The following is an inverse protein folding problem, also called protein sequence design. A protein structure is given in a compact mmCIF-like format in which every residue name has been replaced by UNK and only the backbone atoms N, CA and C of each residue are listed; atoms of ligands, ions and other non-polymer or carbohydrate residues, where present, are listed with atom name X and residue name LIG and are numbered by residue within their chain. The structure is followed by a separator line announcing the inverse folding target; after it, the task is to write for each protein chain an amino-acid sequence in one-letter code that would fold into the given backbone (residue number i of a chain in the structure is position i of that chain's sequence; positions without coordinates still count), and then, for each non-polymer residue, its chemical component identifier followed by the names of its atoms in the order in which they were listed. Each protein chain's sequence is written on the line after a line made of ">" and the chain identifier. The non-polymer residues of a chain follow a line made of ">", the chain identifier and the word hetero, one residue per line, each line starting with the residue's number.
data_IF_307236414500
#
_entry.id   IF_307236414500
#
_cell.length_a   1.000
_cell.length_b   1.000
_cell.length_c   1.000
_cell.angle_alpha   90.00
_cell.angle_beta   90.00
_cell.angle_gamma   90.00
#
_symmetry.space_group_name_H-M   'P 1'
#
loop_
_entity.id
_entity.type
_entity.pdbx_description
1 polymer ?
#
# COMPACT_ATOMS: atom_id res chain seq x y z
N UNK A 1 38.82 56.07 18.48
CA UNK A 1 38.92 57.58 19.00
C UNK A 1 37.50 57.78 19.58
N UNK A 2 37.83 58.37 20.78
CA UNK A 2 36.93 59.53 21.57
C UNK A 2 35.46 59.75 21.12
N UNK A 3 35.05 59.71 22.93
CA UNK A 3 34.09 59.92 23.22
C UNK A 3 32.34 60.67 22.73
N UNK A 4 31.30 60.70 23.36
CA UNK A 4 31.19 61.25 24.42
C UNK A 4 30.22 60.58 25.37
N UNK A 5 30.27 60.61 26.65
CA UNK A 5 29.37 59.96 27.98
C UNK A 5 28.80 61.70 27.98
N UNK A 6 27.82 61.86 27.98
CA UNK A 6 26.93 62.78 28.97
C UNK A 6 26.06 62.17 30.11
N UNK A 7 26.51 62.13 31.17
CA UNK A 7 25.70 61.84 32.67
C UNK A 7 24.99 63.26 32.59
N UNK A 8 23.21 62.80 32.98
CA UNK A 8 22.35 63.98 33.61
C UNK A 8 21.57 62.73 33.99
N UNK A 9 20.84 62.39 35.71
CA UNK A 9 19.88 61.84 35.93
C UNK A 9 19.65 61.32 36.72
N UNK A 10 19.79 62.20 37.88
CA UNK A 10 18.93 61.88 39.16
C UNK A 10 18.22 60.43 39.54
N UNK A 11 19.22 60.30 40.93
CA UNK A 11 18.30 59.05 42.11
C UNK A 11 16.81 59.11 41.81
N UNK A 12 16.11 58.05 42.43
CA UNK A 12 14.82 57.76 43.06
C UNK A 12 13.76 57.68 41.78
N UNK A 13 13.68 56.51 41.64
CA UNK A 13 12.40 56.19 41.21
C UNK A 13 12.27 54.70 41.43
N UNK A 14 12.30 54.07 42.53
CA UNK A 14 11.62 52.60 42.82
C UNK A 14 10.57 51.86 42.10
N UNK A 15 10.94 52.03 40.65
CA UNK A 15 9.71 50.91 39.75
C UNK A 15 10.58 49.42 39.63
N UNK A 16 10.38 48.41 40.58
CA UNK A 16 10.97 47.44 40.65
C UNK A 16 10.21 46.75 39.21
N UNK A 17 10.96 47.03 38.26
CA UNK A 17 11.33 46.04 36.80
C UNK A 17 11.09 44.72 37.26
N UNK A 18 10.07 44.23 37.50
CA UNK A 18 9.62 42.96 37.43
C UNK A 18 10.83 42.08 36.55
N UNK A 19 12.10 41.84 36.29
CA UNK A 19 12.84 41.23 35.69
C UNK A 19 12.19 39.75 35.31
N UNK A 20 11.10 39.56 34.74
CA UNK A 20 10.35 38.32 33.98
C UNK A 20 11.80 37.62 33.87
N UNK A 21 12.10 36.96 34.65
CA UNK A 21 13.50 35.54 34.41
C UNK A 21 12.56 34.54 33.48
N UNK A 22 13.69 34.82 32.39
CA UNK A 22 12.84 34.24 30.98
C UNK A 22 13.15 32.91 31.65
N UNK A 23 12.17 31.65 32.16
CA UNK A 23 12.22 30.55 33.04
C UNK A 23 12.50 29.43 31.67
N UNK A 24 13.69 29.52 31.51
CA UNK A 24 13.87 27.80 30.73
C UNK A 24 13.17 26.56 31.14
N UNK A 25 11.89 26.61 30.72
CA UNK A 25 10.99 25.38 31.10
C UNK A 25 11.77 24.21 30.16
N UNK A 26 12.58 23.39 30.47
CA UNK A 26 12.89 21.97 29.80
C UNK A 26 12.14 20.55 30.20
N UNK A 27 11.64 19.79 29.36
CA UNK A 27 10.97 18.98 29.75
C UNK A 27 12.31 17.80 30.18
N UNK A 28 12.05 17.29 31.57
CA UNK A 28 12.76 15.97 32.18
C UNK A 28 12.67 14.36 31.48
N UNK A 29 11.04 14.18 31.53
CA UNK A 29 10.47 12.86 31.05
C UNK A 29 10.24 12.26 32.31
N UNK A 30 10.82 12.64 33.79
CA UNK A 30 10.51 11.72 34.42
C UNK A 30 9.72 10.99 34.80
N UNK A 31 7.94 11.84 34.77
CA UNK A 31 6.76 11.12 34.72
C UNK A 31 6.36 10.63 33.40
N UNK A 32 5.27 9.72 33.36
CA UNK A 32 4.67 8.81 32.05
C UNK A 32 4.47 10.51 31.24
N UNK A 33 5.11 10.45 30.17
CA UNK A 33 4.48 10.82 29.30
C UNK A 33 4.26 10.24 27.73
N UNK A 34 2.87 10.96 27.76
CA UNK A 34 1.93 10.32 26.97
C UNK A 34 2.06 10.70 25.32
N UNK A 35 2.75 9.81 24.89
CA UNK A 35 3.21 9.88 23.04
C UNK A 35 2.37 11.12 22.38
N UNK A 36 2.87 12.11 21.38
CA UNK A 36 2.43 13.07 20.71
C UNK A 36 1.59 12.17 19.39
N UNK A 37 0.27 12.70 18.48
CA UNK A 37 -0.25 12.35 17.51
C UNK A 37 0.47 12.84 16.38
N UNK A 38 1.20 12.60 15.32
CA UNK A 38 1.63 12.46 14.29
C UNK A 38 1.59 11.36 13.33
N UNK A 39 0.83 12.22 11.80
CA UNK A 39 0.74 12.20 10.67
C UNK A 39 1.35 10.60 10.54
N UNK A 40 2.52 10.59 10.96
CA UNK A 40 3.72 9.30 10.60
C UNK A 40 3.22 8.02 10.91
N UNK A 41 2.04 7.91 12.43
CA UNK A 41 1.24 7.10 13.02
C UNK A 41 -0.12 6.20 12.44
N UNK A 42 -0.27 7.09 10.81
CA UNK A 42 -1.00 6.68 10.01
C UNK A 42 -1.25 4.88 9.77
N UNK A 43 -2.26 4.38 10.31
CA UNK A 43 -2.54 3.05 9.36
C UNK A 43 -2.30 2.74 7.59
N UNK A 44 -1.82 2.28 7.79
CA UNK A 44 -1.40 2.34 6.03
C UNK A 44 -1.80 0.46 5.47
N UNK A 45 -2.54 0.79 4.66
CA UNK A 45 -2.81 -0.51 3.91
C UNK A 45 -1.80 -1.43 3.18
N UNK A 46 -1.87 -2.53 3.11
CA UNK A 46 -0.63 -3.67 2.65
C UNK A 46 -1.79 -3.90 1.21
N UNK A 47 -0.40 -3.66 0.55
CA UNK A 47 -0.47 -3.84 -1.05
C UNK A 47 -0.61 -4.91 -1.05
N UNK A 48 -1.48 -5.51 -2.57
CA UNK A 48 -1.73 -6.88 -2.73
C UNK A 48 -2.06 -6.94 -4.16
N UNK A 49 -1.92 -8.40 -4.41
CA UNK A 49 -1.68 -8.62 -5.90
C UNK A 49 -3.33 -8.30 -6.17
N UNK A 50 -3.71 -7.77 -8.07
CA UNK A 50 -4.82 -7.61 -8.49
C UNK A 50 -5.81 -8.88 -8.41
N UNK A 51 -6.87 -8.50 -8.44
CA UNK A 51 -7.99 -9.73 -8.54
C UNK A 51 -8.08 -10.53 -9.96
N UNK A 52 -8.23 -11.84 -10.31
CA UNK A 52 -7.63 -12.58 -11.11
C UNK A 52 -6.34 -12.74 -12.15
N UNK A 53 -4.99 -12.02 -10.84
CA UNK A 53 -4.01 -12.93 -11.73
C UNK A 53 -3.28 -13.84 -10.34
N UNK A 54 -3.04 -14.63 -10.64
CA UNK A 54 -2.42 -16.00 -9.98
C UNK A 54 -1.01 -15.56 -9.80
N UNK A 55 -0.20 -16.14 -8.68
CA UNK A 55 0.80 -15.63 -8.03
C UNK A 55 1.67 -16.52 -9.35
N UNK A 56 1.53 -17.72 -10.05
CA UNK A 56 2.12 -18.60 -11.22
C UNK A 56 1.93 -17.63 -12.06
N UNK A 57 1.31 -16.91 -12.57
CA UNK A 57 1.29 -16.08 -13.38
C UNK A 57 2.12 -14.55 -13.72
N UNK A 58 2.31 -14.29 -12.14
CA UNK A 58 2.73 -12.51 -12.04
C UNK A 58 4.30 -13.23 -11.97
N UNK A 59 4.64 -14.17 -11.78
CA UNK A 59 5.90 -15.18 -11.49
C UNK A 59 6.31 -15.34 -13.10
N UNK A 60 5.48 -14.71 -14.03
CA UNK A 60 6.34 -15.65 -15.37
C UNK A 60 5.80 -17.17 -15.57
N UNK A 61 5.33 -17.76 -15.19
CA UNK A 61 5.50 -19.26 -15.68
C UNK A 61 3.73 -19.35 -15.83
N UNK A 62 3.75 -20.07 -17.36
CA UNK A 62 2.95 -20.46 -17.68
C UNK A 62 1.89 -21.72 -17.04
N UNK A 63 0.26 -20.94 -17.30
CA UNK A 63 -0.59 -22.07 -16.35
C UNK A 63 -0.40 -23.47 -16.99
N UNK A 64 0.76 -23.87 -17.45
CA UNK A 64 0.76 -25.16 -18.78
C UNK A 64 1.82 -26.48 -17.84
N UNK A 65 2.21 -25.57 -16.25
CA UNK A 65 2.99 -26.74 -15.44
C UNK A 65 1.95 -27.10 -14.79
N UNK A 66 1.05 -26.86 -14.73
CA UNK A 66 0.18 -27.35 -13.29
C UNK A 66 -0.41 -28.96 -14.02
N UNK A 67 0.16 -30.01 -13.20
CA UNK A 67 0.04 -31.45 -13.75
C UNK A 67 -1.70 -31.61 -13.88
N UNK A 68 -2.02 -31.94 -15.47
CA UNK A 68 -3.58 -32.13 -15.53
C UNK A 68 -3.94 -32.91 -15.19
N UNK A 69 -3.88 -33.67 -13.55
CA UNK A 69 -5.39 -34.86 -13.42
C UNK A 69 -6.45 -33.88 -12.76
N UNK A 70 -7.26 -33.81 -13.97
CA UNK A 70 -8.68 -34.16 -14.13
C UNK A 70 -9.58 -34.30 -16.05
N UNK A 71 -9.41 -35.64 -15.99
CA UNK A 71 -9.97 -35.81 -17.40
C UNK A 71 -11.46 -35.26 -17.49
N UNK A 72 -11.81 -35.39 -19.00
CA UNK A 72 -13.18 -34.44 -19.16
C UNK A 72 -14.25 -35.52 -19.66
N UNK A 73 -15.18 -35.26 -18.92
CA UNK A 73 -16.74 -35.91 -19.92
C UNK A 73 -17.74 -35.44 -18.29
N UNK A 74 -19.01 -34.78 -18.62
CA UNK A 74 -19.48 -34.90 -19.69
C UNK A 74 -20.25 -33.52 -19.90
N UNK A 75 -20.42 -33.12 -21.11
CA UNK A 75 -21.57 -31.94 -21.50
C UNK A 75 -23.16 -32.64 -21.05
N UNK A 76 -24.37 -32.49 -21.02
CA UNK A 76 -25.42 -32.97 -20.95
C UNK A 76 -26.65 -32.81 -20.04
N UNK A 77 -27.54 -31.87 -20.33
CA UNK A 77 -29.00 -31.73 -19.91
C UNK A 77 -29.57 -31.94 -18.56
N UNK A 78 -30.29 -30.41 -18.47
CA UNK A 78 -31.58 -30.65 -17.58
C UNK A 78 -32.10 -32.07 -17.19
N UNK A 79 -33.02 -31.81 -15.47
CA UNK A 79 -34.06 -32.64 -15.84
C UNK A 79 -33.72 -32.99 -14.34
N UNK A 80 -35.19 -32.67 -13.97
CA UNK A 80 -35.64 -32.39 -12.20
C UNK A 80 -36.42 -34.00 -12.38
N UNK A 81 -36.04 -35.03 -11.39
CA UNK A 81 -37.09 -35.78 -10.38
C UNK A 81 -36.71 -36.21 -9.58
N UNK A 82 -37.68 -36.02 -8.40
CA UNK A 82 -37.36 -36.17 -6.82
C UNK A 82 -37.27 -38.43 -6.37
N UNK A 83 -36.48 -38.22 -5.30
CA UNK A 83 -36.37 -39.66 -4.95
C UNK A 83 -37.12 -40.90 -5.00
N UNK A 84 -36.66 -42.10 -4.27
CA UNK A 84 -36.73 -42.65 -3.27
C UNK A 84 -36.12 -43.01 -2.60
N UNK A 85 -35.66 -42.95 -1.12
CA UNK A 85 -35.01 -43.10 0.18
C UNK A 85 -34.59 -44.85 -0.11
N UNK A 86 -33.20 -44.84 0.07
CA UNK A 86 -32.98 -46.73 0.45
C UNK A 86 -32.13 -46.55 1.63
N UNK A 87 -32.80 -46.85 3.00
CA UNK A 87 -32.08 -46.66 4.26
C UNK A 87 -30.55 -47.89 3.96
N UNK A 88 -29.99 -47.80 4.63
CA UNK A 88 -28.11 -48.60 4.80
C UNK A 88 -28.27 -48.89 6.09
N UNK A 89 -28.03 -50.21 6.36
CA UNK A 89 -27.97 -50.90 7.61
C UNK A 89 -26.48 -50.68 8.09
N UNK A 90 -26.18 -49.57 8.80
CA UNK A 90 -24.80 -49.46 9.20
C UNK A 90 -24.61 -49.04 11.05
N UNK A 91 -26.05 -48.89 11.63
CA UNK A 91 -25.94 -48.72 13.17
C UNK A 91 -26.05 -50.03 13.59
N UNK A 92 -25.02 -50.32 13.78
CA UNK A 92 -24.82 -51.60 14.75
C UNK A 92 -23.78 -51.68 16.06
N UNK A 93 -22.94 -50.80 15.71
CA UNK A 93 -21.66 -50.48 16.76
C UNK A 93 -21.73 -49.15 17.78
N UNK A 94 -22.88 -49.23 18.17
CA UNK A 94 -22.70 -48.26 19.00
C UNK A 94 -22.61 -49.38 20.80
N UNK A 95 -21.11 -49.29 21.34
CA UNK A 95 -21.35 -49.18 22.55
C UNK A 95 -19.09 -49.71 22.56
N UNK A 96 -18.74 -48.31 23.03
CA UNK A 96 -17.44 -47.93 24.15
C UNK A 96 -17.05 -46.59 24.63
N UNK A 97 -17.87 -46.22 25.44
CA UNK A 97 -17.35 -45.36 26.77
C UNK A 97 -15.59 -44.22 26.26
N UNK A 98 -16.35 -43.41 25.41
CA UNK A 98 -15.15 -41.62 25.61
C UNK A 98 -15.86 -40.90 25.57
N UNK A 99 -16.80 -40.13 26.91
CA UNK A 99 -17.54 -39.12 25.77
C UNK A 99 -16.47 -37.76 26.37
N UNK A 100 -15.48 -37.12 25.44
CA UNK A 100 -15.06 -36.09 25.69
C UNK A 100 -15.84 -35.36 24.78
N UNK A 101 -16.17 -33.98 25.53
CA UNK A 101 -17.77 -32.66 24.92
C UNK A 101 -17.32 -32.21 23.55
N UNK A 102 -17.94 -33.18 22.59
CA UNK A 102 -17.63 -32.47 21.53
C UNK A 102 -19.31 -32.42 20.78
N UNK A 103 -19.78 -31.42 21.45
CA UNK A 103 -20.95 -30.31 21.19
C UNK A 103 -20.56 -29.29 19.94
N UNK A 104 -20.19 -29.72 19.03
CA UNK A 104 -20.41 -29.62 17.36
C UNK A 104 -21.84 -28.79 17.63
N UNK A 105 -22.10 -27.68 18.05
CA UNK A 105 -23.54 -26.89 17.40
C UNK A 105 -23.33 -27.09 16.25
N UNK A 106 -24.09 -27.70 15.58
CA UNK A 106 -24.34 -27.47 14.18
C UNK A 106 -25.80 -26.68 14.02
N UNK A 107 -25.20 -25.64 14.09
CA UNK A 107 -25.99 -24.36 13.57
C UNK A 107 -26.36 -24.05 12.35
N UNK A 108 -27.11 -24.09 11.74
CA UNK A 108 -27.15 -23.73 10.64
C UNK A 108 -26.72 -22.49 10.01
N UNK A 109 -26.17 -22.47 9.04
CA UNK A 109 -25.66 -20.98 8.71
C UNK A 109 -27.06 -20.04 8.40
N UNK A 110 -27.10 -18.84 9.08
CA UNK A 110 -27.83 -18.14 8.54
C UNK A 110 -27.03 -17.19 7.48
N UNK A 111 -27.71 -16.71 6.26
CA UNK A 111 -27.14 -16.00 5.51
C UNK A 111 -26.62 -14.89 5.73
N UNK A 112 -25.40 -14.89 5.85
CA UNK A 112 -24.30 -13.62 5.94
C UNK A 112 -23.76 -13.06 7.18
N UNK A 113 -23.60 -14.03 8.27
CA UNK A 113 -22.32 -14.33 9.11
C UNK A 113 -21.19 -14.97 8.48
N UNK A 114 -19.99 -14.23 8.51
CA UNK A 114 -18.67 -14.70 8.01
C UNK A 114 -19.01 -16.45 9.19
N UNK A 115 -18.13 -17.43 8.48
CA UNK A 115 -18.07 -19.46 9.52
C UNK A 115 -17.30 -18.41 10.69
N UNK A 116 -18.19 -19.12 11.44
CA UNK A 116 -17.51 -18.52 13.52
C UNK A 116 -16.41 -19.22 13.05
N UNK A 117 -15.29 -18.73 13.48
CA UNK A 117 -13.72 -19.82 13.77
C UNK A 117 -13.63 -20.41 14.91
N UNK A 118 -12.93 -21.76 15.38
CA UNK A 118 -12.97 -22.32 16.89
C UNK A 118 -12.45 -21.06 17.40
N UNK A 119 -12.85 -20.58 18.64
CA UNK A 119 -11.69 -20.45 19.97
C UNK A 119 -10.52 -20.71 19.97
N UNK A 120 -9.73 -20.26 19.69
CA UNK A 120 -7.98 -20.45 20.12
C UNK A 120 -7.60 -18.90 20.75
N UNK A 121 -6.24 -18.88 21.92
CA UNK A 121 -6.32 -18.04 22.38
C UNK A 121 -5.22 -17.10 21.95
N UNK A 122 -5.38 -16.55 20.59
CA UNK A 122 -4.57 -15.77 19.60
C UNK A 122 -3.48 -15.10 20.41
N UNK A 123 -3.88 -14.31 21.00
CA UNK A 123 -3.13 -13.32 22.57
C UNK A 123 -1.64 -14.24 22.87
N UNK A 124 -2.34 -14.79 23.39
CA UNK A 124 -1.37 -16.04 23.97
C UNK A 124 0.04 -16.78 22.65
N UNK A 125 -0.76 -17.32 21.67
CA UNK A 125 -0.19 -17.52 20.71
C UNK A 125 0.95 -16.92 19.79
N UNK A 126 0.47 -15.59 19.97
CA UNK A 126 1.15 -13.95 19.38
C UNK A 126 2.10 -14.33 20.17
N UNK A 127 2.03 -14.07 21.64
CA UNK A 127 3.38 -14.33 22.41
C UNK A 127 4.82 -14.96 22.09
N UNK A 128 4.11 -16.25 22.05
CA UNK A 128 5.05 -17.61 21.49
C UNK A 128 5.72 -17.09 20.13
N UNK A 129 4.61 -16.48 19.24
CA UNK A 129 5.58 -16.10 18.13
C UNK A 129 6.32 -14.90 18.03
N UNK A 130 6.50 -13.95 19.22
CA UNK A 130 7.01 -13.04 19.33
C UNK A 130 8.64 -13.47 19.97
N UNK A 131 8.38 -14.53 20.72
CA UNK A 131 9.30 -15.06 21.47
C UNK A 131 10.16 -15.75 20.38
N UNK A 132 10.05 -17.03 19.70
CA UNK A 132 9.76 -17.44 18.00
C UNK A 132 10.92 -15.90 17.61
N UNK A 133 9.92 -15.09 16.76
CA UNK A 133 10.94 -13.98 16.46
C UNK A 133 12.21 -13.82 17.06
N UNK A 134 12.36 -12.99 18.54
CA UNK A 134 13.28 -12.71 18.86
C UNK A 134 14.53 -13.99 19.35
N UNK A 135 14.18 -15.23 19.52
CA UNK A 135 15.31 -16.17 19.70
C UNK A 135 16.07 -16.21 18.16
N UNK A 136 14.88 -16.04 17.14
CA UNK A 136 15.67 -16.06 15.50
C UNK A 136 16.84 -15.44 15.53
N UNK A 137 16.76 -14.07 15.63
CA UNK A 137 17.17 -12.67 16.04
C UNK A 137 18.33 -12.71 16.52
N UNK A 138 17.98 -13.38 17.88
CA UNK A 138 19.40 -13.51 18.68
C UNK A 138 20.06 -15.42 18.28
N UNK A 139 19.54 -15.48 17.18
CA UNK A 139 20.94 -16.89 16.94
C UNK A 139 20.28 -18.16 17.56
N UNK A 140 19.08 -18.63 18.07
CA UNK A 140 18.68 -19.42 19.09
C UNK A 140 17.52 -20.17 17.71
N UNK A 141 18.28 -20.68 17.03
CA UNK A 141 17.45 -21.52 15.21
C UNK A 141 16.58 -22.14 15.86
N UNK A 142 17.52 -23.44 16.97
CA UNK A 142 16.48 -24.68 17.42
C UNK A 142 15.12 -24.34 18.46
N UNK A 143 15.54 -23.47 19.33
CA UNK A 143 14.28 -23.45 19.75
C UNK A 143 13.22 -22.30 19.29
N UNK A 144 13.59 -21.58 18.29
CA UNK A 144 12.77 -20.73 17.63
C UNK A 144 11.76 -21.23 17.38
N UNK A 145 12.57 -22.60 16.30
CA UNK A 145 11.68 -23.54 15.37
C UNK A 145 10.53 -24.26 16.08
N UNK A 146 11.09 -25.22 17.53
CA UNK A 146 9.96 -25.32 18.14
C UNK A 146 8.80 -24.52 18.58
N UNK A 147 9.13 -23.05 19.01
CA UNK A 147 8.34 -21.97 19.19
C UNK A 147 7.06 -21.86 17.91
N UNK A 148 7.58 -21.96 16.62
CA UNK A 148 7.41 -21.84 15.53
C UNK A 148 6.25 -22.41 14.80
N UNK A 149 6.67 -24.24 15.15
CA UNK A 149 5.94 -25.31 15.27
C UNK A 149 4.43 -25.56 16.08
N UNK A 150 4.97 -25.01 17.22
CA UNK A 150 3.33 -24.64 18.00
C UNK A 150 2.39 -23.64 17.12
N UNK A 151 2.92 -22.67 17.20
CA UNK A 151 2.23 -21.47 16.16
C UNK A 151 1.78 -21.72 15.12
N UNK A 152 2.16 -22.51 14.52
CA UNK A 152 2.34 -23.29 12.84
C UNK A 152 0.51 -23.87 13.38
N UNK A 153 0.67 -24.90 14.03
CA UNK A 153 -0.55 -26.02 14.58
C UNK A 153 -1.43 -25.15 14.75
N UNK A 154 -1.05 -23.95 15.64
CA UNK A 154 -2.51 -23.41 16.22
C UNK A 154 -3.69 -21.90 15.21
N UNK A 155 -2.66 -22.12 14.54
CA UNK A 155 -3.11 -21.03 13.41
C UNK A 155 -3.72 -22.01 12.19
N UNK A 156 -2.95 -23.28 12.34
CA UNK A 156 -4.28 -24.09 11.31
C UNK A 156 -5.43 -24.35 11.89
N UNK A 157 -5.54 -24.58 12.94
CA UNK A 157 -7.04 -24.67 13.45
C UNK A 157 -7.38 -23.32 13.55
N UNK A 158 -7.12 -22.54 14.03
CA UNK A 158 -7.68 -21.24 13.86
C UNK A 158 -8.27 -20.58 12.60
N UNK A 159 -7.55 -20.53 11.42
CA UNK A 159 -7.50 -20.13 10.84
C UNK A 159 -8.02 -20.88 9.38
N UNK A 160 -8.55 -20.48 8.32
CA UNK A 160 -8.80 -21.51 6.74
C UNK A 160 -7.61 -21.49 6.23
N UNK A 161 -7.60 -23.09 5.63
CA UNK A 161 -6.18 -23.53 4.72
C UNK A 161 -5.38 -22.10 3.87
N UNK A 162 -6.10 -21.38 3.05
CA UNK A 162 -5.60 -20.42 2.58
C UNK A 162 -5.02 -18.90 2.87
N UNK A 163 -5.28 -18.94 4.60
CA UNK A 163 -5.29 -17.50 5.10
C UNK A 163 -3.77 -17.00 5.03
N UNK A 164 -3.65 -16.14 5.04
CA UNK A 164 -2.41 -15.08 5.07
C UNK A 164 -1.37 -15.07 5.93
N UNK A 165 -2.21 -15.42 7.12
CA UNK A 165 -1.39 -15.90 8.61
C UNK A 165 -0.89 -16.88 7.88
N UNK A 166 -1.71 -18.50 7.81
CA UNK A 166 -1.41 -19.45 8.01
C UNK A 166 0.25 -19.72 7.02
N UNK A 167 0.11 -18.72 6.07
CA UNK A 167 1.20 -18.90 4.84
C UNK A 167 2.07 -18.07 5.46
N UNK A 168 2.09 -16.76 6.16
CA UNK A 168 3.43 -16.30 6.51
C UNK A 168 3.96 -17.21 7.65
N UNK A 169 3.47 -17.56 9.06
CA UNK A 169 4.16 -18.38 9.91
C UNK A 169 4.53 -19.54 9.44
N UNK A 170 4.28 -20.21 8.05
CA UNK A 170 4.85 -20.98 7.45
C UNK A 170 6.22 -20.49 6.69
N UNK A 171 6.05 -19.69 6.19
CA UNK A 171 7.41 -18.63 5.75
C UNK A 171 8.45 -18.42 6.71
N UNK A 172 8.05 -18.19 7.92
CA UNK A 172 8.85 -18.23 9.27
C UNK A 172 9.64 -19.29 9.57
N UNK A 173 8.69 -20.43 9.71
CA UNK A 173 8.95 -22.02 10.13
C UNK A 173 10.12 -22.19 8.92
N UNK A 174 10.02 -22.37 7.49
CA UNK A 174 10.58 -22.39 6.56
C UNK A 174 12.13 -21.91 6.85
N UNK A 175 12.11 -20.57 7.08
CA UNK A 175 13.40 -19.33 7.49
C UNK A 175 14.01 -20.36 8.62
N UNK A 176 13.27 -20.62 9.38
CA UNK A 176 13.80 -21.63 10.98
C UNK A 176 14.75 -23.14 10.48
N UNK A 177 14.00 -23.77 9.50
CA UNK A 177 14.29 -25.04 8.99
C UNK A 177 15.25 -24.53 8.40
N UNK A 178 15.90 -23.77 7.91
CA UNK A 178 16.76 -23.26 6.91
C UNK A 178 18.32 -23.16 8.16
N UNK A 179 18.08 -22.13 8.75
CA UNK A 179 19.23 -22.19 9.86
C UNK A 179 18.87 -23.37 10.65
N UNK A 180 18.83 -24.49 10.70
CA UNK A 180 18.46 -25.68 11.56
C UNK A 180 19.56 -26.42 10.33
N UNK A 181 19.68 -26.25 9.64
CA UNK A 181 19.92 -27.03 8.01
C UNK A 181 19.24 -27.61 7.56
N UNK A 182 17.38 -27.89 8.06
CA UNK A 182 16.72 -28.83 7.58
C UNK A 182 16.20 -28.61 6.17
N UNK A 183 17.44 -28.57 5.39
CA UNK A 183 17.25 -27.85 3.98
C UNK A 183 15.67 -28.20 3.18
N UNK A 184 15.20 -29.67 2.98
CA UNK A 184 14.38 -30.32 2.23
C UNK A 184 13.11 -29.90 2.83
N UNK A 185 13.12 -29.48 4.13
CA UNK A 185 12.03 -29.38 4.82
C UNK A 185 11.60 -28.00 4.57
N UNK A 186 12.57 -26.92 4.85
CA UNK A 186 12.15 -25.91 4.60
C UNK A 186 12.00 -25.12 3.14
N UNK A 187 12.36 -26.10 2.31
CA UNK A 187 11.88 -25.91 0.58
C UNK A 187 10.66 -26.57 0.40
N UNK A 188 10.25 -27.77 1.22
CA UNK A 188 8.64 -28.39 0.76
C UNK A 188 8.05 -27.04 1.73
N UNK A 189 8.32 -26.60 2.95
CA UNK A 189 7.47 -25.34 3.68
C UNK A 189 7.35 -24.09 2.56
N UNK A 190 8.48 -23.70 2.25
CA UNK A 190 8.04 -22.54 0.86
C UNK A 190 7.29 -22.65 -0.05
N UNK A 191 7.45 -23.61 -0.70
CA UNK A 191 6.66 -24.39 -1.90
C UNK A 191 5.08 -24.48 -1.38
N UNK A 192 4.73 -24.75 -0.20
CA UNK A 192 3.27 -25.19 -0.11
C UNK A 192 2.92 -23.64 0.51
N UNK A 193 3.54 -22.81 1.05
CA UNK A 193 3.20 -21.03 1.35
C UNK A 193 2.82 -20.70 0.49
N UNK A 194 3.98 -20.47 -0.84
CA UNK A 194 3.58 -19.86 -2.38
C UNK A 194 2.45 -20.85 -2.74
N UNK A 195 2.17 -22.05 -2.59
CA UNK A 195 0.53 -22.71 -3.09
C UNK A 195 -0.28 -22.09 -2.45
N UNK A 196 -0.54 -21.69 -1.38
CA UNK A 196 -1.16 -20.79 -0.46
C UNK A 196 -1.60 -19.76 -0.60
N UNK A 197 -0.54 -18.86 -1.08
CA UNK A 197 -0.30 -17.64 -1.90
C UNK A 197 -1.47 -17.66 -3.27
N UNK A 198 -0.81 -18.69 -4.10
CA UNK A 198 -1.55 -18.71 -5.37
C UNK A 198 -3.17 -19.31 -5.47
N UNK A 199 -3.46 -19.72 -4.26
CA UNK A 199 -5.03 -20.16 -4.35
C UNK A 199 -5.60 -18.77 -3.32
N UNK A 200 -4.93 -17.47 -2.74
CA UNK A 200 -5.39 -16.45 -2.44
C UNK A 200 -5.63 -15.59 -3.45
N UNK A 201 -7.42 -15.24 -3.28
CA UNK A 201 -7.72 -14.15 -4.00
C UNK A 201 -6.85 -12.78 -4.35
N UNK A 202 -6.24 -12.64 -3.22
CA UNK A 202 -5.65 -11.21 -3.56
C UNK A 202 -4.42 -11.65 -2.08
N UNK A 203 -3.40 -12.23 -2.32
CA UNK A 203 -2.24 -12.19 -1.36
C UNK A 203 -1.91 -10.53 -1.53
N UNK A 204 -1.51 -10.45 0.03
CA UNK A 204 -0.69 -9.32 0.04
C UNK A 204 1.09 -9.43 -0.43
N UNK A 205 1.40 -8.46 -1.07
CA UNK A 205 2.87 -8.43 -1.76
C UNK A 205 4.26 -8.39 -1.03
N UNK A 206 3.48 -8.24 0.46
CA UNK A 206 4.85 -8.19 1.38
C UNK A 206 4.93 -9.94 1.57
N UNK A 207 4.47 -10.50 1.80
CA UNK A 207 3.87 -12.07 2.25
C UNK A 207 4.66 -12.83 0.85
N UNK A 208 4.53 -12.72 -0.35
CA UNK A 208 5.13 -12.83 -2.03
C UNK A 208 6.53 -12.73 -2.10
N UNK A 209 7.01 -11.86 -1.57
CA UNK A 209 8.23 -11.28 -1.76
C UNK A 209 8.97 -12.03 -0.45
N UNK A 210 9.01 -12.30 0.63
CA UNK A 210 9.29 -12.67 1.67
C UNK A 210 9.46 -14.56 1.53
N UNK A 211 8.33 -14.87 0.74
CA UNK A 211 8.26 -16.64 0.54
C UNK A 211 9.27 -16.61 -0.22
N UNK A 212 9.30 -15.69 -1.54
CA UNK A 212 10.26 -15.91 -2.79
C UNK A 212 11.84 -15.96 -2.01
N UNK A 213 12.14 -14.83 -1.16
CA UNK A 213 13.23 -14.45 -0.77
C UNK A 213 13.70 -15.88 0.42
N UNK A 214 12.69 -16.25 0.93
CA UNK A 214 13.18 -17.37 1.75
C UNK A 214 13.25 -19.00 0.77
N UNK A 215 12.80 -19.11 -0.15
CA UNK A 215 12.70 -19.99 -0.77
C UNK A 215 14.21 -20.14 -1.52
N UNK A 216 15.08 -18.75 -1.77
CA UNK A 216 16.12 -18.34 -2.62
C UNK A 216 17.08 -18.63 -1.93
N UNK A 217 17.35 -18.13 -0.52
CA UNK A 217 17.81 -18.66 0.78
C UNK A 217 18.19 -20.25 0.76
N UNK A 218 17.15 -20.72 0.89
CA UNK A 218 17.12 -22.14 0.68
C UNK A 218 17.56 -23.18 -0.46
N UNK A 219 17.53 -22.43 -1.50
CA UNK A 219 17.72 -22.80 -3.14
C UNK A 219 19.30 -23.02 -2.74
N UNK A 220 19.86 -21.63 -2.33
CA UNK A 220 21.27 -20.88 -2.17
C UNK A 220 22.11 -22.11 -1.42
N UNK A 221 21.56 -22.60 -0.17
CA UNK A 221 21.94 -23.33 0.89
C UNK A 221 22.01 -24.78 0.18
N UNK A 222 21.62 -25.19 -0.93
CA UNK A 222 21.59 -26.56 -1.04
C UNK A 222 22.43 -26.33 -2.44
N UNK A 223 23.00 -25.32 -3.03
CA UNK A 223 23.83 -25.36 -4.30
C UNK A 223 22.79 -25.24 -5.69
N UNK A 224 21.66 -24.51 -5.34
CA UNK A 224 21.14 -24.92 -6.32
C UNK A 224 21.19 -23.66 -7.64
N UNK A 225 21.44 -24.06 -8.47
CA UNK A 225 21.35 -22.81 -9.36
C UNK A 225 20.57 -21.70 -9.89
N UNK A 226 19.19 -21.86 -9.54
CA UNK A 226 18.19 -21.67 -9.25
C UNK A 226 17.92 -20.31 -8.75
N UNK A 227 18.71 -20.31 -7.58
CA UNK A 227 18.49 -19.28 -6.47
C UNK A 227 18.67 -18.11 -7.40
N UNK A 228 19.37 -17.48 -7.81
CA UNK A 228 19.52 -16.22 -8.91
C UNK A 228 18.38 -15.62 -9.32
N UNK A 229 17.47 -16.82 -10.62
CA UNK A 229 16.64 -16.22 -10.99
C UNK A 229 15.61 -16.00 -10.01
N UNK A 230 15.40 -16.78 -8.61
CA UNK A 230 14.03 -16.46 -8.34
C UNK A 230 14.05 -15.12 -7.27
N UNK A 231 15.00 -14.65 -6.79
CA UNK A 231 15.78 -13.10 -6.34
C UNK A 231 15.09 -12.12 -7.23
N UNK A 232 15.69 -12.36 -8.65
CA UNK A 232 14.67 -11.45 -9.62
C UNK A 232 13.44 -11.64 -10.06
N UNK A 233 13.28 -12.84 -9.87
CA UNK A 233 11.70 -12.40 -9.95
C UNK A 233 10.87 -12.34 -8.90
N UNK A 234 11.60 -12.31 -7.65
CA UNK A 234 10.34 -11.24 -6.76
C UNK A 234 10.70 -9.85 -7.10
N UNK A 235 11.66 -9.25 -7.83
CA UNK A 235 12.07 -7.93 -7.79
C UNK A 235 11.05 -8.23 -9.70
N UNK A 236 11.07 -8.89 -10.03
CA UNK A 236 9.88 -8.14 -11.33
C UNK A 236 8.49 -8.11 -10.76
N UNK A 237 8.51 -8.82 -9.75
CA UNK A 237 6.79 -9.05 -9.17
C UNK A 237 6.27 -7.58 -8.65
N UNK A 238 7.64 -6.84 -7.59
CA UNK A 238 8.09 -5.94 -7.18
C UNK A 238 7.88 -4.40 -8.13
N UNK A 239 8.32 -4.31 -8.94
CA UNK A 239 8.44 -3.42 -10.27
C UNK A 239 7.15 -3.54 -11.22
N UNK A 240 6.22 -4.77 -11.25
CA UNK A 240 5.16 -4.50 -12.02
C UNK A 240 4.20 -4.07 -11.28
N UNK A 241 3.30 -4.68 -9.63
CA UNK A 241 2.61 -4.63 -9.11
C UNK A 241 2.54 -3.11 -7.71
N UNK A 242 4.25 -3.44 -7.24
CA UNK A 242 4.08 -2.68 -6.07
C UNK A 242 4.30 -0.69 -6.34
N UNK A 243 3.11 0.00 -5.39
CA UNK A 243 3.50 1.53 -5.64
C UNK A 243 4.82 1.95 -4.60
N UNK A 244 5.90 2.19 -5.50
CA UNK A 244 6.76 3.08 -4.89
C UNK A 244 6.73 4.06 -4.25
N UNK A 245 5.73 4.84 -4.10
CA UNK A 245 5.10 6.66 -3.78
C UNK A 245 4.28 6.32 -3.02
N UNK A 246 3.47 5.22 -2.48
CA UNK A 246 2.09 5.18 -1.38
C UNK A 246 3.02 5.10 -0.06
N UNK A 247 3.79 4.78 -0.07
CA UNK A 247 4.28 4.80 1.91
C UNK A 247 4.93 6.34 2.22
N UNK A 248 5.02 7.11 1.85
CA UNK A 248 5.49 8.28 1.96
C UNK A 248 4.32 9.71 1.45
N UNK A 249 3.57 9.21 1.08
CA UNK A 249 2.15 9.90 0.30
C UNK A 249 1.56 10.91 1.68
N UNK A 250 1.86 10.72 3.13
CA UNK A 250 1.48 11.75 4.15
C UNK A 250 2.31 11.91 4.94
N UNK A 251 3.88 11.39 4.57
CA UNK A 251 4.91 11.94 4.90
C UNK A 251 5.90 12.90 3.60
N UNK A 252 5.80 13.09 2.77
CA UNK A 252 6.28 14.04 2.06
C UNK A 252 5.94 15.54 2.24
N UNK A 253 5.01 15.74 2.92
CA UNK A 253 4.84 17.29 2.82
C UNK A 253 5.13 17.98 4.66
N UNK A 254 5.51 16.83 5.54
CA UNK A 254 5.70 17.48 6.77
C UNK A 254 6.54 18.03 7.26
N UNK A 255 8.01 18.27 6.77
CA UNK A 255 9.07 19.39 6.87
C UNK A 255 8.52 21.11 6.58
N UNK A 256 6.76 21.13 6.01
CA UNK A 256 6.76 22.24 6.00
C UNK A 256 5.26 22.62 7.04
N UNK A 257 5.57 22.05 7.70
CA UNK A 257 5.23 21.91 9.54
C UNK A 257 5.72 23.16 10.47
N UNK A 258 7.34 22.67 10.14
CA UNK A 258 8.13 23.65 10.95
C UNK A 258 8.09 24.95 10.52
N UNK A 259 7.52 25.51 11.57
CA UNK A 259 7.81 27.30 11.93
C UNK A 259 8.55 28.12 12.05
N UNK A 260 9.61 27.40 13.04
CA UNK A 260 10.96 27.70 13.90
C UNK A 260 12.02 28.03 12.98
N UNK A 261 13.27 28.18 12.56
CA UNK A 261 14.67 28.23 12.31
C UNK A 261 15.67 28.32 13.28
N UNK A 262 15.51 28.89 14.27
CA UNK A 262 16.43 29.28 15.61
C UNK A 262 16.83 27.81 16.31
N UNK A 263 15.50 27.44 16.99
CA UNK A 263 15.16 26.48 17.83
C UNK A 263 13.73 25.57 17.16
N UNK A 264 13.91 24.04 17.70
CA UNK A 264 13.19 23.46 17.17
C UNK A 264 12.95 23.01 15.33
N UNK A 265 14.47 23.19 14.53
CA UNK A 265 14.34 23.07 13.46
C UNK A 265 14.40 21.93 12.62
N UNK A 266 14.59 21.31 13.32
CA UNK A 266 14.88 19.67 13.28
C UNK A 266 13.12 19.44 12.81
N UNK A 267 11.94 20.11 12.82
CA UNK A 267 10.78 20.14 11.70
C UNK A 267 10.75 20.15 10.39
N UNK A 268 11.80 20.86 9.94
CA UNK A 268 12.02 21.32 9.00
C UNK A 268 12.89 20.55 8.26
N UNK A 269 13.69 19.35 8.78
CA UNK A 269 13.98 18.36 8.00
C UNK A 269 14.17 16.71 8.61
N UNK A 270 12.74 16.87 8.77
CA UNK A 270 11.84 15.50 9.15
C UNK A 270 12.34 14.35 8.14
N UNK A 271 13.12 13.36 8.61
CA UNK A 271 13.00 12.12 7.67
C UNK A 271 12.79 10.95 8.23
N UNK A 272 11.94 10.16 7.17
CA UNK A 272 11.91 8.60 7.52
C UNK A 272 12.30 7.73 6.66
N UNK A 273 13.10 6.74 6.99
CA UNK A 273 13.59 5.92 6.15
C UNK A 273 13.06 4.93 5.60
N UNK A 274 12.88 4.64 4.03
CA UNK A 274 12.11 3.50 3.23
C UNK A 274 11.99 2.18 3.61
N UNK A 275 13.36 1.89 4.76
CA UNK A 275 13.09 0.51 5.04
C UNK A 275 12.71 0.41 6.56
N UNK A 276 12.19 1.38 7.14
CA UNK A 276 11.14 1.39 7.93
C UNK A 276 9.78 1.94 7.64
N UNK A 277 9.07 2.47 6.43
CA UNK A 277 7.81 2.31 6.38
C UNK A 277 7.51 1.78 5.01
N UNK A 278 8.49 0.47 4.72
CA UNK A 278 7.74 0.23 3.13
C UNK A 278 8.74 -0.98 3.45
N UNK A 279 8.51 -2.21 3.73
CA UNK A 279 8.84 -3.19 4.35
C UNK A 279 8.89 -4.49 2.78
N UNK A 280 7.91 -4.09 2.09
CA UNK A 280 8.02 -4.94 0.64
C UNK A 280 9.84 -4.10 -0.44
N UNK A 281 9.73 -2.98 -0.05
CA UNK A 281 10.77 -2.52 -0.70
C UNK A 281 12.16 -2.93 0.47
N UNK A 282 12.78 -2.96 1.14
CA UNK A 282 13.56 -3.49 1.76
C UNK A 282 13.76 -5.36 1.83
N UNK A 283 12.74 -6.12 1.60
CA UNK A 283 13.19 -7.36 1.00
C UNK A 283 13.21 -7.73 -0.23
N UNK A 284 13.08 -6.75 -1.44
CA UNK A 284 13.28 -6.41 -2.75
C UNK A 284 15.21 -6.61 -2.73
N UNK A 285 15.52 -5.21 -1.97
CA UNK A 285 16.33 -4.60 -1.61
C UNK A 285 17.60 -5.67 -1.16
N UNK A 286 16.97 -6.59 -0.41
CA UNK A 286 17.45 -8.01 0.43
C UNK A 286 17.98 -8.87 -1.03
N UNK A 287 16.69 -8.81 -1.57
CA UNK A 287 16.92 -10.06 -2.68
C UNK A 287 18.23 -9.77 -3.41
N UNK A 288 17.78 -8.24 -4.03
CA UNK A 288 19.31 -7.85 -4.90
C UNK A 288 20.36 -7.96 -4.39
N UNK A 289 21.06 -7.81 -3.24
CA UNK A 289 21.88 -7.76 -2.33
C UNK A 289 22.57 -9.17 -2.44
N UNK A 290 21.56 -10.00 -2.26
CA UNK A 290 21.52 -11.88 -2.27
C UNK A 290 22.15 -12.34 -3.65
N UNK A 291 21.56 -11.57 -4.57
CA UNK A 291 21.59 -11.66 -5.80
C UNK A 291 22.55 -11.50 -6.15
N UNK A 292 23.30 -10.35 -5.92
CA UNK A 292 24.53 -9.85 -5.97
C UNK A 292 25.77 -10.57 -6.03
N UNK A 293 25.42 -10.64 -4.57
CA UNK A 293 26.93 -12.08 -3.91
C UNK A 293 26.59 -13.03 -4.39
N UNK A 294 25.38 -13.96 -5.31
CA UNK A 294 25.43 -14.94 -5.68
C UNK A 294 25.81 -15.22 -7.07
N UNK A 295 26.11 -13.86 -7.79
CA UNK A 295 26.75 -14.06 -9.11
C UNK A 295 28.07 -14.00 -9.21
N UNK A 296 28.22 -12.80 -7.98
CA UNK A 296 30.09 -12.92 -7.86
C UNK A 296 30.61 -13.98 -7.86
N UNK A 297 30.22 -15.19 -6.20
CA UNK A 297 30.32 -16.04 -6.18
C UNK A 297 30.51 -17.10 -7.71
N UNK A 298 29.78 -17.11 -8.54
CA UNK A 298 29.76 -17.76 -9.97
C UNK A 298 30.57 -17.06 -11.24
N UNK A 299 31.34 -15.76 -10.58
CA UNK A 299 32.10 -15.29 -11.53
C UNK A 299 31.04 -14.39 -12.76
N UNK A 300 29.74 -14.38 -12.73
CA UNK A 300 29.20 -14.03 -14.02
C UNK A 300 28.73 -12.46 -13.67
N UNK A 301 29.68 -11.36 -14.05
CA UNK A 301 29.85 -10.50 -14.20
C UNK A 301 28.31 -9.25 -14.88
N UNK A 302 27.95 -10.24 -15.86
CA UNK A 302 26.90 -9.48 -16.88
C UNK A 302 24.97 -10.02 -15.55
N UNK A 303 25.58 -10.90 -14.88
CA UNK A 303 24.43 -10.82 -13.73
C UNK A 303 24.53 -9.82 -12.90
N UNK A 304 25.80 -9.46 -12.25
CA UNK A 304 25.97 -8.59 -10.84
C UNK A 304 25.73 -6.94 -11.65
N UNK A 305 26.03 -7.02 -12.66
CA UNK A 305 26.15 -5.62 -13.41
C UNK A 305 24.10 -5.27 -13.42
N UNK A 306 23.69 -6.19 -14.32
CA UNK A 306 22.35 -6.08 -13.90
C UNK A 306 21.52 -6.01 -12.27
N UNK A 307 21.92 -6.72 -11.61
CA UNK A 307 21.06 -6.48 -10.23
C UNK A 307 21.51 -5.42 -9.88
N UNK A 308 22.81 -4.95 -9.52
CA UNK A 308 23.30 -3.69 -9.30
C UNK A 308 22.54 -2.52 -9.61
N UNK A 309 21.82 -2.36 -11.65
CA UNK A 309 21.60 -1.18 -11.79
C UNK A 309 19.78 -1.61 -11.27
N UNK A 310 19.14 -2.67 -11.51
CA UNK A 310 18.06 -2.87 -10.67
C UNK A 310 18.10 -2.41 -9.43
N UNK A 311 18.74 -2.06 -8.63
CA UNK A 311 18.79 -2.13 -7.04
C UNK A 311 18.92 -0.71 -7.11
N UNK A 312 19.78 -0.02 -7.97
CA UNK A 312 20.07 1.44 -8.05
C UNK A 312 18.97 2.25 -8.60
N UNK A 313 18.00 1.53 -9.33
CA UNK A 313 16.94 2.10 -9.78
C UNK A 313 15.53 2.08 -9.17
N UNK A 314 15.48 1.19 -8.12
CA UNK A 314 14.14 0.99 -7.16
C UNK A 314 14.64 2.39 -5.94
N UNK A 315 16.41 2.03 -5.38
CA UNK A 315 16.34 2.95 -4.61
C UNK A 315 15.85 4.54 -4.91
N UNK A 316 16.43 4.47 -6.12
CA UNK A 316 16.16 6.29 -7.14
C UNK A 316 14.54 6.23 -7.20
N UNK A 317 14.28 5.21 -7.39
CA UNK A 317 12.36 5.50 -7.41
C UNK A 317 12.10 5.64 -6.06
N UNK A 318 12.76 5.17 -5.09
CA UNK A 318 12.13 5.66 -3.70
C UNK A 318 12.49 6.79 -3.92
N UNK A 319 13.68 6.89 -3.69
CA UNK A 319 14.01 9.12 -3.34
C UNK A 319 13.24 9.84 -4.18
N UNK A 320 12.89 9.28 -5.87
CA UNK A 320 12.31 10.46 -6.32
C UNK A 320 10.57 10.21 -5.62
N UNK A 321 10.16 9.87 -5.30
CA UNK A 321 8.97 9.65 -4.67
C UNK A 321 8.86 10.17 -2.94
N UNK A 322 9.95 10.52 -2.76
CA UNK A 322 10.33 11.23 -1.65
C UNK A 322 10.66 12.80 -1.54
N UNK A 323 10.97 13.25 -2.92
CA UNK A 323 11.21 14.29 -3.04
C UNK A 323 10.14 15.30 -3.38
N UNK A 324 10.65 16.75 -2.13
CA UNK A 324 9.73 17.94 -2.29
C UNK A 324 10.88 18.88 -1.89
N UNK A 325 10.26 20.36 -2.51
CA UNK A 325 10.46 21.32 -2.67
C UNK A 325 10.48 22.01 -1.00
N UNK A 326 11.95 23.17 -0.61
CA UNK A 326 11.98 23.72 0.47
C UNK A 326 10.74 24.59 0.30
N UNK A 327 9.34 24.74 1.51
CA UNK A 327 8.58 25.75 1.59
C UNK A 327 9.42 27.37 2.08
N UNK A 328 8.67 27.88 3.18
CA UNK A 328 9.29 29.04 4.03
C UNK A 328 10.54 28.63 4.97
N UNK A 329 11.73 28.71 4.89
CA UNK A 329 12.67 28.57 5.45
C UNK A 329 12.92 29.21 6.79
N UNK A 330 13.24 30.39 6.57
CA UNK A 330 13.19 31.27 8.05
C UNK A 330 11.46 31.42 9.17
N UNK A 331 11.72 31.91 10.16
CA UNK A 331 10.30 31.55 11.44
C UNK A 331 9.68 32.00 10.72
N UNK A 332 8.33 31.97 10.84
CA UNK A 332 7.23 31.85 10.61
C UNK A 332 5.85 31.81 12.43
N UNK A 333 5.62 33.16 12.35
CA UNK A 333 4.51 33.63 13.45
C UNK A 333 3.44 33.75 12.94
N UNK A 334 2.53 32.85 14.09
CA UNK A 334 1.35 32.66 13.78
C UNK A 334 1.04 31.92 12.89
N UNK A 335 -0.42 31.60 11.51
CA UNK A 335 -0.88 31.23 10.61
C UNK A 335 -0.58 29.45 11.19
N UNK A 336 -1.22 29.34 12.24
CA UNK A 336 -1.51 27.69 12.56
C UNK A 336 -2.31 27.32 11.68
N UNK A 337 -3.42 27.80 11.02
CA UNK A 337 -4.39 27.36 10.35
C UNK A 337 -4.04 26.69 8.71
N UNK A 338 -2.76 26.54 8.66
CA UNK A 338 -2.00 26.13 7.77
C UNK A 338 -1.92 24.97 7.36
N UNK A 339 -1.37 24.22 8.41
CA UNK A 339 -1.47 22.61 8.75
C UNK A 339 -3.04 22.04 8.05
N UNK A 340 -3.68 22.57 7.71
CA UNK A 340 -4.79 21.94 6.85
C UNK A 340 -4.65 21.58 5.65
N UNK A 341 -3.95 22.07 5.29
CA UNK A 341 -3.56 22.80 3.32
C UNK A 341 -1.91 22.20 3.51
N UNK A 342 -1.20 21.68 4.23
CA UNK A 342 -0.18 20.84 4.56
C UNK A 342 0.04 19.47 4.42
N UNK A 343 -1.15 19.03 5.61
CA UNK A 343 -2.04 17.72 6.09
C UNK A 343 -2.99 17.06 4.91
N UNK A 344 -2.47 16.98 3.39
CA UNK A 344 -3.30 16.90 2.75
C UNK A 344 -3.30 15.23 1.90
N UNK A 345 -4.02 14.77 1.07
CA UNK A 345 -3.91 14.03 -0.12
C UNK A 345 -3.08 14.24 -0.63
N UNK A 346 -1.77 14.92 -0.84
CA UNK A 346 -1.01 15.29 -1.71
C UNK A 346 -0.76 14.24 -2.84
N UNK A 347 -0.84 14.77 -4.01
CA UNK A 347 -0.61 13.51 -5.67
C UNK A 347 0.87 13.01 -5.08
N UNK A 348 1.45 12.34 -4.84
CA UNK A 348 3.00 12.01 -5.03
C UNK A 348 3.51 11.84 -6.58
N UNK A 349 4.91 11.76 -6.60
CA UNK A 349 5.50 11.68 -8.48
C UNK A 349 5.16 10.95 -8.97
N UNK A 350 4.74 9.70 -8.38
CA UNK A 350 4.37 8.74 -9.13
C UNK A 350 3.09 8.62 -9.73
N UNK A 351 1.98 9.27 -8.71
CA UNK A 351 0.37 8.99 -9.25
C UNK A 351 0.52 10.39 -10.19
N UNK A 352 0.73 11.32 -9.76
CA UNK A 352 0.61 12.27 -10.51
C UNK A 352 0.90 12.03 -12.34
N UNK A 353 2.69 11.50 -12.39
CA UNK A 353 2.89 11.39 -13.47
C UNK A 353 1.78 10.05 -14.39
N UNK A 354 1.42 8.81 -13.61
CA UNK A 354 0.62 8.10 -14.09
C UNK A 354 -0.82 8.41 -14.44
N UNK A 355 -1.51 9.30 -13.04
CA UNK A 355 -2.54 9.47 -14.21
C UNK A 355 -2.83 11.21 -14.30
N UNK A 356 -1.65 11.79 -15.10
CA UNK A 356 -1.81 12.92 -15.82
C UNK A 356 -3.09 12.82 -16.50
N UNK A 357 -3.68 14.06 -16.27
CA UNK A 357 -4.70 14.22 -17.12
C UNK A 357 -4.79 14.33 -18.95
N UNK A 358 -3.84 14.22 -19.54
CA UNK A 358 -3.41 13.90 -20.62
C UNK A 358 -3.43 12.29 -21.18
N UNK A 359 -2.77 11.21 -20.53
CA UNK A 359 -3.03 9.98 -20.15
C UNK A 359 -4.38 9.37 -19.56
N UNK A 360 -4.38 9.71 -18.49
CA UNK A 360 -5.52 9.72 -17.93
C UNK A 360 -6.81 10.40 -18.13
N UNK A 361 -7.27 10.22 -19.18
CA UNK A 361 -8.18 11.52 -18.95
C UNK A 361 -9.34 11.60 -18.55
N UNK A 362 -9.92 12.94 -17.99
CA UNK A 362 -11.34 12.23 -17.00
C UNK A 362 -12.52 12.44 -18.15
N UNK A 363 -12.88 11.48 -17.98
CA UNK A 363 -14.36 11.15 -18.21
C UNK A 363 -15.56 12.50 -18.24
N UNK A 364 -15.82 12.58 -19.15
CA UNK A 364 -16.58 13.86 -19.17
C UNK A 364 -18.00 13.69 -20.19
N UNK A 365 -19.02 13.67 -19.51
CA UNK A 365 -20.17 13.26 -19.97
C UNK A 365 -21.24 14.48 -19.76
N UNK A 366 -21.74 14.95 -21.26
CA UNK A 366 -22.56 16.05 -21.65
C UNK A 366 -23.59 16.30 -21.33
N UNK A 367 -24.11 14.83 -20.87
CA UNK A 367 -25.21 15.18 -20.02
C UNK A 367 -25.57 15.78 -19.38
N UNK A 368 -24.51 16.29 -18.21
CA UNK A 368 -24.24 16.86 -17.16
C UNK A 368 -23.97 18.31 -16.97
N UNK A 369 -23.88 18.85 -18.32
CA UNK A 369 -23.42 19.73 -18.94
C UNK A 369 -23.81 20.75 -19.88
N UNK A 370 -23.39 22.44 -19.75
CA UNK A 370 -24.39 22.79 -20.78
C UNK A 370 -23.67 23.74 -21.89
N UNK A 371 -22.24 22.98 -22.15
CA UNK A 371 -21.34 22.95 -23.05
C UNK A 371 -20.91 22.09 -23.88
N UNK A 372 -20.72 21.72 -25.14
CA UNK A 372 -20.29 20.77 -25.84
C UNK A 372 -19.64 21.31 -26.78
N UNK A 373 -18.77 20.66 -27.40
CA UNK A 373 -18.26 20.81 -29.05
C UNK A 373 -19.21 21.19 -30.00
N UNK A 374 -18.73 21.63 -31.11
CA UNK A 374 -19.24 21.83 -32.40
C UNK A 374 -19.34 20.56 -32.87
N UNK A 375 -20.80 19.89 -33.01
CA UNK A 375 -21.46 19.17 -33.75
C UNK A 375 -21.59 17.87 -32.64
N UNK A 376 -21.61 18.46 -31.48
CA UNK A 376 -22.16 17.22 -30.42
C UNK A 376 -23.06 18.85 -29.67
N UNK A 377 -23.95 19.49 -30.42
CA UNK A 377 -24.94 20.84 -29.58
C UNK A 377 -26.05 19.55 -29.11
N UNK A 378 -26.52 18.76 -30.13
CA UNK A 378 -27.62 17.67 -29.02
C UNK A 378 -27.64 16.91 -28.02
N UNK A 379 -26.25 16.51 -27.82
CA UNK A 379 -26.14 16.03 -27.14
C UNK A 379 -25.62 16.63 -25.03
N UNK A 380 -26.01 18.08 -24.92
CA UNK A 380 -25.66 18.80 -24.01
C UNK A 380 -27.48 18.50 -22.79
N UNK A 381 -27.04 18.95 -22.16
CA UNK A 381 -27.99 18.47 -20.86
C UNK A 381 -29.41 19.36 -21.42
N UNK A 382 -30.50 18.13 -21.60
CA UNK A 382 -31.89 18.43 -22.09
C UNK A 382 -32.25 19.62 -21.47
N UNK A 383 -33.37 19.79 -22.06
CA UNK A 383 -34.01 21.06 -21.01
C UNK A 383 -35.62 21.52 -22.01
N UNK A 384 -36.44 21.44 -21.23
CA UNK A 384 -37.87 21.55 -21.59
C UNK A 384 -37.99 23.55 -22.13
N UNK A 385 -38.43 23.21 -23.79
CA UNK A 385 -38.72 24.67 -24.41
C UNK A 385 -37.54 25.74 -24.70
N UNK A 386 -36.85 25.19 -24.47
CA UNK A 386 -35.20 25.57 -24.96
C UNK A 386 -35.14 26.12 -26.54
N UNK A 387 -35.16 27.70 -25.87
CA UNK A 387 -35.53 28.73 -27.04
C UNK A 387 -34.15 29.19 -26.86
N UNK A 388 -33.00 29.40 -27.97
CA UNK A 388 -31.83 30.63 -28.53
C UNK A 388 -32.62 31.44 -28.61
N UNK A 389 -31.87 32.12 -27.32
CA UNK A 389 -32.60 33.79 -27.69
C UNK A 389 -31.17 34.21 -28.54
N UNK A 390 -30.27 34.90 -28.11
CA UNK A 390 -29.35 35.55 -28.44
C UNK A 390 -27.99 35.47 -28.02
N UNK A 391 -26.28 35.82 -28.11
CA UNK A 391 -25.29 35.27 -27.63
C UNK A 391 -25.20 36.17 -26.28
N UNK A 392 -26.08 36.74 -25.76
CA UNK A 392 -25.88 37.45 -24.39
C UNK A 392 -25.21 38.55 -24.56
N UNK A 393 -24.71 39.03 -25.65
CA UNK A 393 -24.17 40.52 -26.06
C UNK A 393 -24.40 41.40 -25.15
N UNK A 394 -23.25 41.92 -24.35
CA UNK A 394 -23.72 43.08 -22.89
C UNK A 394 -24.26 44.13 -23.25
N UNK A 395 -23.72 44.87 -24.55
CA UNK A 395 -24.43 45.86 -25.20
C UNK A 395 -25.94 45.80 -25.91
N UNK A 396 -26.35 44.97 -26.01
CA UNK A 396 -27.60 45.23 -25.98
C UNK A 396 -28.80 45.84 -25.40
N UNK A 397 -28.53 45.80 -23.89
CA UNK A 397 -28.64 46.92 -23.43
C UNK A 397 -29.00 48.31 -23.24
N UNK A 398 -27.96 48.67 -23.85
CA UNK A 398 -27.60 50.49 -24.68
C UNK A 398 -28.72 50.64 -25.10
N UNK A 399 -28.43 52.11 -25.98
CA UNK A 399 -29.38 52.63 -26.87
C UNK A 399 -29.68 51.80 -27.90
N UNK A 400 -31.15 52.47 -29.42
CA UNK A 400 -30.75 51.54 -30.56
C UNK A 400 -29.57 51.41 -31.71
N UNK A 401 -28.91 52.62 -31.69
CA UNK A 401 -27.49 52.74 -31.94
C UNK A 401 -26.65 51.25 -31.93
N UNK A 402 -27.01 50.76 -30.81
CA UNK A 402 -25.72 49.45 -30.05
C UNK A 402 -27.08 48.56 -30.27
N UNK A 403 -27.66 48.28 -30.60
CA UNK A 403 -28.72 47.05 -30.85
C UNK A 403 -28.41 47.14 -32.44
N UNK A 404 -28.13 48.11 -33.34
CA UNK A 404 -27.99 48.31 -34.82
C UNK A 404 -26.61 47.69 -35.02
N UNK A 405 -25.93 47.85 -34.57
CA UNK A 405 -24.33 47.34 -34.86
C UNK A 405 -23.94 46.18 -34.41
N UNK A 406 -25.27 45.24 -33.80
CA UNK A 406 -25.25 43.49 -33.67
C UNK A 406 -26.02 43.11 -34.58
N UNK A 407 -27.05 43.61 -34.83
CA UNK A 407 -27.70 42.81 -35.88
C UNK A 407 -27.84 41.75 -36.91
N UNK A 408 -26.67 41.70 -36.96
CA UNK A 408 -26.26 40.34 -37.90
C UNK A 408 -25.33 39.23 -37.23
N UNK A 409 -25.12 39.39 -36.01
CA UNK A 409 -24.05 39.18 -35.11
C UNK A 409 -24.30 37.33 -34.49
N UNK A 410 -25.96 37.16 -34.48
CA UNK A 410 -27.00 36.08 -34.06
C UNK A 410 -26.52 35.34 -35.54
N UNK A 411 -27.05 35.78 -36.13
CA UNK A 411 -26.88 35.08 -37.68
C UNK A 411 -25.56 34.29 -38.07
N UNK A 412 -24.81 35.08 -38.66
CA UNK A 412 -23.39 34.98 -38.71
C UNK A 412 -22.91 33.55 -37.79
N UNK A 413 -23.03 33.71 -36.53
CA UNK A 413 -22.63 32.54 -35.15
C UNK A 413 -23.95 31.69 -35.46
N UNK A 414 -25.21 31.18 -35.95
CA UNK A 414 -25.88 30.35 -36.53
C UNK A 414 -25.31 29.99 -37.78
N UNK A 415 -24.66 30.43 -38.83
CA UNK A 415 -23.98 30.10 -40.00
C UNK A 415 -22.80 29.25 -39.04
N UNK A 416 -22.12 29.95 -38.63
CA UNK A 416 -21.12 29.53 -38.52
C UNK A 416 -20.93 27.93 -37.83
N UNK A 417 -21.88 27.66 -36.94
CA UNK A 417 -22.13 26.40 -35.92
C UNK A 417 -22.49 25.60 -36.63
N UNK A 418 -23.43 25.64 -37.82
CA UNK A 418 -23.97 25.00 -38.80
C UNK A 418 -23.33 24.20 -39.64
N UNK A 419 -22.40 25.58 -40.51
CA UNK A 419 -21.33 25.14 -41.54
C UNK A 419 -20.40 24.37 -41.34
N UNK A 420 -20.19 24.13 -39.78
CA UNK A 420 -19.29 23.13 -39.47
C UNK A 420 -19.77 21.77 -38.72
N UNK A 421 -20.89 21.81 -38.74
CA UNK A 421 -21.63 20.97 -38.44
C UNK A 421 -21.85 19.59 -39.42
N UNK A 422 -22.19 20.24 -40.55
CA UNK A 422 -22.13 19.46 -41.69
C UNK A 422 -21.03 19.36 -42.72
N UNK A 423 -19.54 19.85 -42.23
CA UNK A 423 -18.31 19.75 -43.19
C UNK A 423 -18.08 20.54 -44.38
N UNK A 424 -18.88 21.50 -44.48
CA UNK A 424 -19.21 22.37 -46.04
C UNK A 424 -18.26 23.78 -45.66
#
# INVERSE_FOLDING_TARGET
>A
MRNVLRDYGRAAGLVGVLQCQRRYITRLYTSYYKGELFPSQLVRPLERLPRGISLAVARGRQPSDAVATSSPADLGANGSASKPESVSWADVDSTDLVHMNAQQSAVSAEPGLAPKRPYVPLGEVAKLELQGDYLTEGGLHQEALEYYGVVAKVYEMAYPKDHPQVSGIRVKLAGAFRRTNRLESSKASCEAALQMLDNAPQPPLELIVEALLELALTLEAMGDAAAGSIYEEAVTVVDTFHNSGQSHKMLRLLPRLGRRFNLNYEEKFLYFSPFDFDRVFALADQCLARAETFYEGKNDRAGVMRVLQQRKELIDKKFFNMRDFAGRIHTMRGHWKRRAQTLTNAPTPDELLRYSPTIHQVYRDFKYELNAPIGREGEVQPGVNRVVQDLGNPYRRRGIHAQRMMRDADKNFAKYVRAKEFGQ
#
